data_IF_079970140462
#
_entry.id   IF_079970140462
#
_cell.length_a   1.000
_cell.length_b   1.000
_cell.length_c   1.000
_cell.angle_alpha   90.00
_cell.angle_beta   90.00
_cell.angle_gamma   90.00
#
_symmetry.space_group_name_H-M   'P 1'
#
loop_
_entity.id
_entity.type
_entity.pdbx_description
1 polymer ?
#
# COMPACT_ATOMS: atom_id res chain seq x y z
N UNK A 1 18.19 -23.83 7.51
CA UNK A 1 17.81 -23.04 6.99
C UNK A 1 17.95 -22.13 6.77
N UNK A 2 17.47 -21.90 6.87
CA UNK A 2 17.53 -20.89 6.51
C UNK A 2 17.33 -20.29 5.78
N UNK A 3 17.26 -19.28 5.70
CA UNK A 3 17.32 -18.99 5.51
C UNK A 3 16.70 -18.20 5.06
N UNK A 4 16.60 -17.79 5.03
CA UNK A 4 16.58 -16.86 4.46
C UNK A 4 16.04 -15.80 4.34
N UNK A 5 16.09 -15.31 4.43
CA UNK A 5 16.41 -14.45 4.34
C UNK A 5 15.76 -13.51 2.80
N UNK A 6 16.13 -13.36 2.22
CA UNK A 6 15.66 -12.73 1.60
C UNK A 6 14.62 -13.34 0.73
N UNK A 7 13.47 -13.21 1.04
CA UNK A 7 12.67 -13.89 0.58
C UNK A 7 11.34 -13.51 -0.31
N UNK A 8 12.32 -13.46 -1.78
CA UNK A 8 10.97 -13.38 -2.71
C UNK A 8 10.52 -14.93 -3.16
N UNK A 9 10.30 -15.44 -2.15
CA UNK A 9 8.91 -16.95 -2.87
C UNK A 9 7.73 -15.98 -2.67
N UNK A 10 7.20 -17.48 -3.30
CA UNK A 10 5.72 -16.92 -3.70
C UNK A 10 4.75 -16.59 -2.50
N UNK A 11 5.00 -17.34 -1.14
CA UNK A 11 4.25 -16.85 0.14
C UNK A 11 4.65 -15.20 0.31
N UNK A 12 6.27 -14.75 0.47
CA UNK A 12 6.63 -13.79 0.35
C UNK A 12 5.83 -13.08 -0.47
N UNK A 13 5.82 -12.99 -1.58
CA UNK A 13 4.88 -12.19 -2.75
C UNK A 13 3.50 -11.68 -2.94
N UNK A 14 3.03 -13.10 -1.90
CA UNK A 14 1.34 -12.97 -1.84
C UNK A 14 1.17 -12.00 -0.92
N UNK A 15 2.03 -12.30 0.58
CA UNK A 15 2.31 -11.51 2.02
C UNK A 15 1.90 -10.12 1.48
N UNK A 16 3.10 -9.83 0.68
CA UNK A 16 3.38 -8.34 0.34
C UNK A 16 1.68 -7.73 -0.48
N UNK A 17 1.21 -8.70 -1.27
CA UNK A 17 0.19 -8.39 -2.33
C UNK A 17 -0.79 -7.98 -1.39
N UNK A 18 -1.15 -8.55 -0.39
CA UNK A 18 -2.29 -8.50 0.69
C UNK A 18 -1.89 -7.05 1.05
N UNK A 19 -1.16 -7.35 1.64
CA UNK A 19 -0.60 -6.33 2.83
C UNK A 19 -0.76 -4.38 1.78
N UNK A 20 -0.08 -4.87 0.54
CA UNK A 20 -0.29 -3.56 -0.37
C UNK A 20 -1.71 -2.99 -0.55
N UNK A 21 -2.58 -3.87 -0.50
CA UNK A 21 -3.93 -3.93 -1.31
C UNK A 21 -4.63 -3.20 0.46
N UNK A 22 -3.76 -3.59 1.83
CA UNK A 22 -4.43 -3.03 2.82
C UNK A 22 -4.30 -1.52 3.01
N UNK A 23 -3.12 -1.50 2.35
CA UNK A 23 -2.72 -0.15 2.61
C UNK A 23 -3.15 0.61 1.35
N UNK A 24 -3.53 0.23 0.34
CA UNK A 24 -4.59 0.72 -0.35
C UNK A 24 -5.88 1.14 0.00
N UNK A 25 -6.45 -0.22 0.44
CA UNK A 25 -7.92 0.48 0.87
C UNK A 25 -7.94 1.61 2.09
N UNK A 26 -6.41 1.53 2.96
CA UNK A 26 -6.44 2.67 4.01
C UNK A 26 -6.26 3.91 3.51
N UNK A 27 -5.91 4.16 2.63
CA UNK A 27 -5.63 5.76 1.63
C UNK A 27 -7.48 5.82 1.16
N UNK A 28 -7.93 4.88 0.54
CA UNK A 28 -9.11 5.23 0.20
C UNK A 28 -10.05 5.89 0.78
N UNK A 29 -9.72 4.88 2.22
CA UNK A 29 -10.88 5.91 3.42
C UNK A 29 -10.54 6.91 4.51
N UNK A 30 -9.45 6.78 3.93
CA UNK A 30 -8.92 8.57 4.14
C UNK A 30 -9.17 9.25 3.45
N UNK A 31 -9.48 8.70 1.73
CA UNK A 31 -9.52 9.80 1.20
C UNK A 31 -11.52 10.31 1.32
N UNK A 32 -11.64 9.25 1.65
CA UNK A 32 -13.64 9.23 2.16
C UNK A 32 -13.45 10.17 2.94
N UNK A 33 -12.50 10.21 4.28
CA UNK A 33 -12.86 11.48 5.71
C UNK A 33 -12.07 12.63 4.86
N UNK A 34 -11.25 12.52 4.09
CA UNK A 34 -10.78 13.76 4.09
C UNK A 34 -12.63 14.66 3.06
N UNK A 35 -12.87 13.81 2.23
CA UNK A 35 -14.04 14.17 1.10
C UNK A 35 -15.13 15.05 2.16
N UNK A 36 -15.20 14.51 3.64
CA UNK A 36 -16.36 14.22 4.56
C UNK A 36 -15.92 15.47 5.62
N UNK A 37 -14.41 15.95 6.06
CA UNK A 37 -14.47 16.81 6.57
C UNK A 37 -13.68 17.49 6.21
N UNK A 38 -13.91 19.05 5.88
CA UNK A 38 -13.71 20.34 5.48
C UNK A 38 -12.49 20.59 6.72
N UNK A 39 -11.75 20.58 6.99
CA UNK A 39 -10.96 21.57 8.66
C UNK A 39 -9.85 21.87 7.53
N UNK A 40 -8.77 22.68 7.78
CA UNK A 40 -7.94 22.43 6.76
C UNK A 40 -6.95 21.89 7.86
N UNK A 41 -6.91 21.67 8.96
CA UNK A 41 -5.79 21.22 9.91
C UNK A 41 -5.99 19.53 10.33
N UNK A 42 -7.66 19.13 9.43
CA UNK A 42 -7.54 17.57 9.74
C UNK A 42 -7.48 17.41 8.11
N UNK A 43 -7.45 18.02 7.01
CA UNK A 43 -6.64 17.86 6.02
C UNK A 43 -5.47 17.56 5.60
N UNK A 44 -4.76 18.32 6.18
CA UNK A 44 -3.32 18.81 6.61
C UNK A 44 -3.01 17.61 6.96
N UNK A 45 -3.13 16.72 8.33
CA UNK A 45 -3.47 15.85 8.93
C UNK A 45 -3.39 14.83 7.98
N UNK A 46 -4.60 14.15 7.44
CA UNK A 46 -5.03 13.18 6.59
C UNK A 46 -4.23 12.99 5.46
N UNK A 47 -3.75 14.07 4.61
CA UNK A 47 -2.73 14.21 3.64
C UNK A 47 -1.13 13.76 3.91
N UNK A 48 -1.12 13.73 5.19
CA UNK A 48 0.24 13.52 5.43
C UNK A 48 0.57 11.89 5.77
N UNK A 49 -0.90 11.20 6.19
CA UNK A 49 -0.81 9.74 6.26
C UNK A 49 -0.68 9.49 5.26
N UNK A 50 -1.51 9.67 4.19
CA UNK A 50 -1.47 9.15 2.82
C UNK A 50 -0.37 9.49 2.60
N UNK A 51 0.36 10.28 2.46
CA UNK A 51 1.78 10.33 2.12
C UNK A 51 3.02 9.37 2.82
N UNK A 52 2.62 8.70 4.30
CA UNK A 52 3.16 8.22 4.31
C UNK A 52 2.91 7.04 4.28
N UNK A 53 1.87 6.53 3.98
CA UNK A 53 1.59 5.07 3.44
C UNK A 53 1.65 4.85 2.02
N UNK A 54 1.62 5.91 0.97
CA UNK A 54 2.52 6.05 -0.29
C UNK A 54 3.78 5.74 -0.61
N UNK A 55 4.53 5.97 0.89
CA UNK A 55 5.82 5.35 0.69
C UNK A 55 6.22 3.86 0.95
N UNK A 56 5.75 3.45 1.88
CA UNK A 56 5.56 2.73 1.95
C UNK A 56 5.28 1.09 0.88
N UNK A 57 3.85 1.88 0.02
CA UNK A 57 3.34 1.28 -1.26
C UNK A 57 4.65 1.39 -1.96
N UNK A 58 5.24 2.48 -2.31
CA UNK A 58 6.34 2.72 -3.37
C UNK A 58 7.29 1.47 -3.10
N UNK A 59 7.51 1.97 -1.08
CA UNK A 59 8.49 0.63 -1.17
C UNK A 59 8.74 -1.04 -1.77
N UNK A 60 7.17 -0.99 -1.34
CA UNK A 60 6.71 -2.75 -1.66
C UNK A 60 6.89 -2.75 -2.96
N UNK A 61 6.39 -2.19 -3.87
CA UNK A 61 6.65 -2.30 -5.19
C UNK A 61 8.11 -2.34 -5.85
N UNK A 62 8.71 -1.92 -5.09
CA UNK A 62 10.02 -1.97 -5.69
C UNK A 62 10.75 -3.06 -5.00
N UNK A 63 10.39 -3.30 -4.25
CA UNK A 63 10.75 -4.84 -3.86
C UNK A 63 10.21 -6.47 -4.37
N UNK A 64 9.53 -5.86 -5.51
CA UNK A 64 8.78 -6.84 -6.79
C UNK A 64 8.31 -6.44 -7.91
N UNK A 65 9.97 -5.73 -8.67
CA UNK A 65 9.37 -5.41 -9.65
C UNK A 65 8.67 -6.22 -11.06
N UNK A 66 8.66 -7.09 -10.89
CA UNK A 66 8.07 -8.35 -11.61
C UNK A 66 6.57 -8.26 -11.71
N UNK A 67 6.33 -7.44 -10.27
CA UNK A 67 4.59 -7.52 -10.17
C UNK A 67 3.96 -6.60 -10.95
N UNK A 68 3.01 -7.05 -11.82
CA UNK A 68 2.64 -5.59 -12.79
C UNK A 68 1.62 -4.97 -12.05
N UNK A 69 1.08 -3.50 -12.27
CA UNK A 69 0.36 -2.59 -11.96
C UNK A 69 -1.27 -3.45 -11.00
N UNK A 70 -1.75 -4.22 -12.19
CA UNK A 70 -2.88 -4.49 -12.08
C UNK A 70 -3.11 -5.57 -11.07
N UNK A 71 -1.82 -6.52 -10.61
CA UNK A 71 -1.90 -7.19 -9.47
C UNK A 71 -1.59 -6.65 -8.54
N UNK A 72 -0.75 -5.48 -8.41
CA UNK A 72 -0.44 -4.70 -6.97
C UNK A 72 -2.80 -4.01 -6.45
N UNK A 73 -3.17 -3.92 -7.73
CA UNK A 73 -4.48 -2.82 -7.29
C UNK A 73 -5.59 -3.83 -7.04
N UNK A 74 -5.34 -5.33 -7.45
CA UNK A 74 -6.13 -6.30 -7.13
C UNK A 74 -7.62 -6.15 -8.28
N UNK A 75 -6.97 -5.69 -9.45
CA UNK A 75 -7.45 -5.64 -10.68
C UNK A 75 -7.72 -6.71 -11.51
N UNK A 76 -7.18 -7.49 -11.06
CA UNK A 76 -7.06 -8.57 -12.04
C UNK A 76 -8.77 -9.78 -12.79
N UNK A 77 -9.69 -9.46 -12.47
CA UNK A 77 -10.16 -9.97 -12.94
C UNK A 77 -10.74 -9.94 -14.09
#
# INVERSE_FOLDING_TARGET
MDEKIEDKSEDSKKNHLIYYRSLSKIITDIETEMSQKGEPAIQEHLTSRIEAIEKDRKRIRELFPDINKEEWDGNSS
#
